data_IF_658339818180
#
_entry.id   IF_658339818180
#
_cell.length_a   1.000
_cell.length_b   1.000
_cell.length_c   1.000
_cell.angle_alpha   90.00
_cell.angle_beta   90.00
_cell.angle_gamma   90.00
#
_symmetry.space_group_name_H-M   'P 1'
#
loop_
_entity.id
_entity.type
_entity.pdbx_description
1 polymer ?
#
# COMPACT_ATOMS: atom_id res chain seq x y z
N UNK A 1 7.38 -1.37 -4.33
CA UNK A 1 7.11 -0.77 -5.61
C UNK A 1 5.21 -0.80 -5.63
N UNK A 2 4.49 -1.02 -5.97
CA UNK A 2 3.32 -0.90 -5.95
C UNK A 2 2.37 -0.28 -4.74
N UNK A 3 2.69 -1.00 -4.11
CA UNK A 3 2.14 -0.50 -2.49
C UNK A 3 2.45 1.45 -2.28
N UNK A 4 3.51 1.81 -2.60
CA UNK A 4 3.88 3.05 -2.08
C UNK A 4 3.75 3.80 -3.53
N UNK A 5 3.50 3.10 -4.51
CA UNK A 5 2.75 3.50 -6.20
C UNK A 5 1.43 4.02 -5.89
N UNK A 6 0.27 3.33 -5.28
CA UNK A 6 -0.40 3.62 -4.97
C UNK A 6 -1.49 4.58 -3.99
N UNK A 7 -0.21 4.82 -2.76
CA UNK A 7 -0.40 5.74 -1.73
C UNK A 7 0.23 7.16 -2.41
N UNK A 8 1.12 7.26 -2.89
CA UNK A 8 1.18 8.63 -3.55
C UNK A 8 0.56 8.85 -4.88
N UNK A 9 0.27 8.19 -5.79
CA UNK A 9 -0.64 8.48 -6.82
C UNK A 9 -1.40 9.66 -6.90
N UNK A 10 -2.33 9.67 -5.76
CA UNK A 10 -2.93 11.05 -5.65
C UNK A 10 -2.26 12.56 -5.26
N UNK A 11 -0.97 11.99 -5.18
CA UNK A 11 -0.61 13.83 -5.13
C UNK A 11 -0.13 14.26 -5.93
N UNK A 12 0.14 14.47 -7.42
CA UNK A 12 -0.48 15.26 -8.55
C UNK A 12 -1.98 15.30 -8.88
N UNK A 13 -2.66 14.97 -8.39
CA UNK A 13 -3.92 14.69 -8.72
C UNK A 13 -4.69 16.36 -7.71
N UNK A 14 -4.27 16.39 -7.01
CA UNK A 14 -5.04 17.24 -5.79
C UNK A 14 -5.21 18.33 -6.38
N UNK A 15 -4.65 19.18 -6.68
CA UNK A 15 -5.24 20.42 -7.44
C UNK A 15 -6.79 19.73 -8.43
N UNK A 16 -6.68 18.73 -9.53
CA UNK A 16 -7.88 18.46 -10.20
C UNK A 16 -8.61 18.12 -9.65
N UNK A 17 -8.59 17.38 -8.07
CA UNK A 17 -9.71 16.83 -7.26
C UNK A 17 -10.20 18.20 -6.47
N UNK A 18 -9.61 19.05 -6.14
CA UNK A 18 -10.22 20.28 -5.69
C UNK A 18 -10.94 20.86 -6.81
N UNK A 19 -10.78 21.39 -7.55
CA UNK A 19 -11.57 21.77 -8.87
C UNK A 19 -13.03 20.94 -9.53
N UNK A 20 -12.82 19.68 -9.12
CA UNK A 20 -13.50 18.38 -9.48
C UNK A 20 -14.94 17.92 -8.50
N UNK A 21 -14.28 18.22 -7.23
CA UNK A 21 -15.48 18.37 -5.97
C UNK A 21 -15.64 19.51 -5.42
N UNK A 22 -15.33 20.45 -5.79
CA UNK A 22 -15.09 22.21 -5.35
C UNK A 22 -14.77 21.80 -3.57
N UNK A 23 -13.35 21.57 -3.52
CA UNK A 23 -13.39 21.85 -2.53
C UNK A 23 -11.93 22.31 -2.11
N UNK A 24 -11.57 23.39 -0.91
CA UNK A 24 -10.69 24.06 -0.93
C UNK A 24 -9.06 23.36 -1.08
N UNK A 25 -7.94 23.84 -1.60
CA UNK A 25 -7.17 23.25 -1.58
C UNK A 25 -6.25 22.49 -0.47
N UNK A 26 -6.70 22.93 0.96
CA UNK A 26 -6.19 21.88 2.34
C UNK A 26 -6.87 20.54 2.13
N UNK A 27 -8.69 20.92 1.61
CA UNK A 27 -9.18 19.63 1.75
C UNK A 27 -8.75 18.37 1.02
N UNK A 28 -8.27 18.89 -0.60
CA UNK A 28 -7.74 17.97 -1.44
C UNK A 28 -6.42 17.59 -1.23
N UNK A 29 -5.45 17.68 0.15
CA UNK A 29 -4.49 16.97 0.43
C UNK A 29 -4.62 16.14 1.77
N UNK A 30 -6.27 15.76 2.28
CA UNK A 30 -6.84 15.05 3.15
C UNK A 30 -6.66 13.33 2.68
N UNK A 31 -6.95 13.06 1.47
CA UNK A 31 -6.06 11.98 0.93
C UNK A 31 -5.17 11.48 1.11
N UNK A 32 -4.32 11.89 0.58
CA UNK A 32 -2.98 11.59 1.74
C UNK A 32 -2.11 11.06 2.86
N UNK A 33 -3.07 12.65 3.69
CA UNK A 33 -2.79 12.74 5.07
C UNK A 33 -3.57 11.53 5.91
N UNK A 34 -4.64 11.04 5.10
CA UNK A 34 -5.52 10.22 6.16
C UNK A 34 -5.09 8.94 5.55
N UNK A 35 -4.29 8.66 4.38
CA UNK A 35 -3.69 7.39 4.06
C UNK A 35 -2.66 7.23 5.03
N UNK A 36 -1.40 8.10 5.04
CA UNK A 36 -0.80 7.96 6.09
C UNK A 36 -0.75 7.64 7.34
N UNK A 37 -1.49 8.56 8.09
CA UNK A 37 -2.09 8.18 9.26
C UNK A 37 -2.57 6.54 9.47
N UNK A 38 -3.37 6.68 8.40
CA UNK A 38 -3.73 4.71 8.67
C UNK A 38 -2.88 3.85 8.61
N UNK A 39 -2.06 3.98 7.47
CA UNK A 39 -0.75 3.49 7.19
C UNK A 39 -0.01 3.07 8.49
N UNK A 40 0.33 4.26 9.65
CA UNK A 40 1.30 4.43 10.57
C UNK A 40 0.61 4.03 11.69
N UNK A 41 -1.00 3.67 11.71
CA UNK A 41 -2.17 3.09 12.47
C UNK A 41 -1.87 1.75 12.25
N UNK A 42 -1.70 0.98 11.10
CA UNK A 42 -2.27 -0.02 10.31
C UNK A 42 -0.92 -0.87 10.27
N UNK A 43 0.40 -0.12 10.64
CA UNK A 43 1.51 -0.55 11.03
C UNK A 43 2.15 -1.48 12.23
N UNK A 44 1.16 -0.93 13.67
CA UNK A 44 1.21 -1.62 14.71
C UNK A 44 0.34 -2.84 15.00
N UNK A 45 -0.95 -2.47 14.33
CA UNK A 45 -1.69 -4.11 14.22
C UNK A 45 -1.32 -4.95 13.16
N UNK A 46 -0.84 -4.75 11.81
CA UNK A 46 -0.12 -5.73 10.62
C UNK A 46 1.06 -6.74 11.22
N UNK A 47 1.37 -5.79 12.29
CA UNK A 47 2.95 -6.79 12.57
C UNK A 47 1.81 -7.70 13.04
N UNK A 48 0.84 -7.71 14.24
CA UNK A 48 0.60 -8.74 15.16
C UNK A 48 0.05 -9.63 14.34
N UNK A 49 -1.05 -9.41 13.11
CA UNK A 49 -1.87 -10.60 12.47
C UNK A 49 -0.83 -10.98 11.98
N UNK A 50 0.36 -10.62 11.12
CA UNK A 50 1.05 -11.36 10.39
C UNK A 50 1.99 -12.78 10.73
N UNK A 51 2.43 -12.40 12.43
CA UNK A 51 2.70 -13.27 13.48
C UNK A 51 1.75 -15.10 13.38
N UNK A 52 0.44 -14.68 13.34
CA UNK A 52 -0.93 -15.50 12.93
C UNK A 52 -0.99 -16.23 12.16
N UNK A 53 -1.02 -15.56 11.15
CA UNK A 53 -1.73 -15.87 9.73
C UNK A 53 -0.87 -15.91 8.44
N UNK A 54 0.50 -15.77 9.16
CA UNK A 54 1.67 -15.79 8.00
C UNK A 54 1.90 -14.56 7.19
N UNK A 55 3.27 -14.23 6.63
CA UNK A 55 3.85 -13.38 5.63
C UNK A 55 3.37 -13.13 4.78
N UNK A 56 3.24 -14.24 3.69
CA UNK A 56 2.77 -13.99 2.64
C UNK A 56 1.11 -14.06 2.05
N UNK A 57 0.29 -14.47 2.72
CA UNK A 57 -0.62 -14.54 2.97
C UNK A 57 -1.28 -13.18 3.13
N UNK A 58 -0.47 -12.32 4.36
CA UNK A 58 -1.25 -11.04 4.54
C UNK A 58 -0.47 -10.09 3.22
N UNK A 59 0.62 -10.43 2.69
CA UNK A 59 1.33 -9.22 1.47
C UNK A 59 0.29 -9.66 0.28
N UNK A 60 -0.38 -10.75 0.12
CA UNK A 60 -1.18 -10.97 -1.03
C UNK A 60 -2.41 -10.20 -1.28
N UNK A 61 -3.15 -10.39 0.23
CA UNK A 61 -4.60 -9.68 0.57
C UNK A 61 -4.40 -8.31 0.35
N UNK A 62 -3.18 -7.62 1.03
CA UNK A 62 -2.73 -6.55 1.16
C UNK A 62 -2.82 -5.91 -0.24
N UNK A 63 -1.64 -6.26 -1.57
CA UNK A 63 -1.90 -6.07 -2.39
C UNK A 63 -3.08 -6.15 -3.17
N UNK A 64 -3.67 -7.10 -3.57
CA UNK A 64 -5.41 -7.37 -3.81
C UNK A 64 -6.45 -6.28 -3.51
N UNK A 65 -6.32 -5.90 -1.94
CA UNK A 65 -7.02 -4.87 -1.51
C UNK A 65 -6.74 -3.81 -2.27
N UNK A 66 -5.70 -3.26 -2.16
CA UNK A 66 -5.47 -2.32 -2.47
C UNK A 66 -5.64 -1.47 -3.93
N UNK A 67 -5.51 -2.82 -4.61
CA UNK A 67 -5.91 -2.84 -6.64
C UNK A 67 -7.75 -2.21 -6.47
N UNK A 68 -8.42 -3.43 -5.66
CA UNK A 68 -9.50 -3.21 -5.66
C UNK A 68 -9.83 -2.00 -4.95
N UNK A 69 -10.08 -1.38 -4.29
CA UNK A 69 -9.82 -0.34 -3.53
C UNK A 69 -9.39 0.97 -4.38
N UNK A 70 -8.44 1.01 -5.16
CA UNK A 70 -8.26 2.04 -6.12
C UNK A 70 -9.12 1.61 -7.50
N UNK A 71 -9.24 0.85 -8.00
CA UNK A 71 -10.75 0.88 -8.92
C UNK A 71 -12.01 0.90 -8.40
N UNK A 72 -12.36 0.99 -7.19
CA UNK A 72 -13.37 1.19 -6.23
C UNK A 72 -13.85 3.07 -6.53
N UNK A 73 -12.54 3.41 -5.67
CA UNK A 73 -12.22 4.95 -6.07
C UNK A 73 -12.56 5.35 -7.27
N UNK A 74 -12.26 5.03 -8.84
CA UNK A 74 -12.45 5.36 -9.80
C UNK A 74 -13.88 5.63 -10.07
N UNK A 75 -14.40 4.82 -9.85
CA UNK A 75 -15.71 4.14 -10.12
C UNK A 75 -17.31 4.99 -9.63
N UNK A 76 -16.20 5.02 -8.59
CA UNK A 76 -17.64 5.82 -7.32
C UNK A 76 -17.00 7.29 -6.61
N UNK A 77 -16.99 8.58 -7.73
CA UNK A 77 -16.82 9.93 -7.88
C UNK A 77 -17.39 10.81 -6.88
N UNK A 78 -17.20 9.78 -5.46
CA UNK A 78 -18.29 10.71 -4.48
C UNK A 78 -17.31 10.81 -3.23
N UNK A 79 -17.29 11.95 -3.03
CA UNK A 79 -15.70 12.88 -2.20
C UNK A 79 -15.83 12.01 -0.65
N UNK A 80 -16.54 11.64 0.14
CA UNK A 80 -16.73 10.85 1.49
C UNK A 80 -16.08 8.92 0.97
N UNK A 81 -16.92 8.86 0.12
CA UNK A 81 -16.19 7.09 -0.44
C UNK A 81 -14.88 7.56 -0.93
N UNK A 82 -14.41 8.34 -1.73
CA UNK A 82 -13.04 8.70 -1.93
C UNK A 82 -12.10 8.81 -0.64
N UNK A 83 -12.32 9.41 -0.05
CA UNK A 83 -11.81 9.50 1.63
C UNK A 83 -11.51 8.10 1.96
N UNK A 84 -12.89 7.45 2.25
CA UNK A 84 -12.84 5.98 2.98
C UNK A 84 -11.79 5.77 2.20
N UNK A 85 -12.05 5.36 0.99
CA UNK A 85 -10.95 4.08 0.43
C UNK A 85 -9.86 4.45 0.45
N UNK A 86 -9.14 5.87 0.57
CA UNK A 86 -7.83 6.20 1.01
C UNK A 86 -7.50 6.03 2.78
N UNK A 87 -8.75 5.86 3.13
CA UNK A 87 -7.81 5.33 4.61
C UNK A 87 -7.62 3.84 4.65
N UNK A 88 -8.57 3.09 4.02
CA UNK A 88 -8.75 1.73 3.73
C UNK A 88 -7.41 1.43 3.11
N UNK A 89 -7.59 2.12 1.82
CA UNK A 89 -5.80 1.89 1.18
C UNK A 89 -4.64 2.13 2.14
N UNK A 90 -5.04 2.97 3.06
CA UNK A 90 -2.85 3.35 4.25
C UNK A 90 -3.65 1.98 4.88
N UNK A 91 -4.63 1.62 5.55
CA UNK A 91 -4.55 0.66 6.04
C UNK A 91 -4.00 -0.98 5.61
N UNK A 92 -4.80 -0.79 4.16
CA UNK A 92 -4.00 -2.34 3.31
C UNK A 92 -2.49 -2.17 2.96
N UNK A 93 -1.81 -1.16 2.97
CA UNK A 93 -0.75 -0.87 2.83
C UNK A 93 0.70 -1.24 3.74
N UNK A 94 0.06 -1.07 4.62
CA UNK A 94 0.67 -1.54 6.06
C UNK A 94 1.11 -2.83 6.16
N UNK A 95 -0.23 -4.10 5.93
CA UNK A 95 0.49 -5.28 5.55
C UNK A 95 1.45 -5.86 4.92
N UNK A 96 1.90 -4.74 3.61
CA UNK A 96 3.15 -4.86 2.95
C UNK A 96 4.17 -4.74 3.18
N UNK A 97 4.18 -3.35 3.92
CA UNK A 97 5.15 -2.72 4.82
C UNK A 97 5.85 -2.86 5.86
N UNK A 98 4.71 -3.33 6.53
CA UNK A 98 5.37 -4.01 7.81
C UNK A 98 6.13 -5.85 7.94
N UNK A 99 5.36 -6.65 6.80
CA UNK A 99 5.56 -7.76 6.74
C UNK A 99 6.87 -8.30 5.96
N UNK A 100 6.89 -7.31 4.78
CA UNK A 100 7.59 -7.47 3.51
C UNK A 100 9.62 -7.83 4.29
N UNK A 101 9.46 -6.90 5.35
CA UNK A 101 11.11 -7.00 5.59
C UNK A 101 11.42 -8.19 6.75
N UNK A 102 10.33 -8.46 7.26
CA UNK A 102 10.54 -9.54 8.25
C UNK A 102 10.43 -10.94 7.40
N UNK A 103 9.81 -10.95 6.28
CA UNK A 103 10.08 -12.27 5.77
C UNK A 103 11.06 -12.27 4.53
N UNK A 104 11.68 -11.09 4.13
CA UNK A 104 13.07 -10.86 3.82
C UNK A 104 14.05 -12.20 4.23
N UNK A 105 14.03 -11.26 6.02
CA UNK A 105 14.86 -12.01 7.09
C UNK A 105 14.79 -13.29 7.35
N UNK A 106 13.61 -13.76 7.33
CA UNK A 106 13.15 -14.69 7.52
C UNK A 106 13.48 -16.58 6.22
N UNK A 107 13.48 -15.89 5.53
CA UNK A 107 13.45 -16.61 4.09
C UNK A 107 14.40 -16.78 3.36
N UNK A 108 15.67 -15.44 2.97
CA UNK A 108 16.51 -15.08 2.57
C UNK A 108 17.89 -15.64 3.42
N UNK A 109 18.70 -16.25 2.02
CA UNK A 109 20.33 -16.95 3.60
C UNK A 109 20.76 -15.69 3.70
N UNK A 110 21.33 -15.77 5.06
CA UNK A 110 22.11 -14.74 5.83
C UNK A 110 22.80 -13.25 4.42
N UNK A 111 23.50 -14.39 4.32
CA UNK A 111 24.50 -13.31 2.98
C UNK A 111 24.14 -12.57 2.18
N UNK A 112 22.78 -12.71 2.09
CA UNK A 112 22.39 -12.14 0.81
C UNK A 112 20.53 -11.23 1.37
N UNK A 113 20.49 -11.02 2.51
CA UNK A 113 19.77 -10.68 3.64
C UNK A 113 19.88 -9.02 3.50
N UNK A 114 21.22 -8.89 2.92
CA UNK A 114 21.30 -6.80 2.79
C UNK A 114 21.21 -6.81 1.38
N UNK A 115 21.25 -7.55 0.37
CA UNK A 115 21.08 -7.18 -0.69
C UNK A 115 19.68 -7.49 -1.47
N UNK A 116 18.95 -7.81 -0.65
CA UNK A 116 17.38 -8.19 -0.99
C UNK A 116 16.69 -7.05 -0.19
N UNK A 117 17.53 -6.12 1.01
CA UNK A 117 16.40 -5.47 1.56
C UNK A 117 17.10 -4.18 0.96
N UNK A 118 18.08 -3.62 0.43
CA UNK A 118 18.62 -2.92 -0.29
C UNK A 118 17.91 -2.75 -1.38
N UNK A 119 17.56 -3.87 -2.24
CA UNK A 119 16.13 -3.80 -3.60
C UNK A 119 14.68 -3.51 -3.17
N UNK A 120 14.22 -4.07 -1.44
CA UNK A 120 13.27 -3.45 -1.12
C UNK A 120 12.89 -2.51 -0.88
N UNK A 121 14.03 -1.59 -0.32
CA UNK A 121 13.46 -0.55 0.11
C UNK A 121 14.22 0.69 -0.88
N UNK A 122 14.96 0.11 -2.07
CA UNK A 122 15.06 0.92 -3.45
C UNK A 122 13.99 0.94 -4.30
N UNK A 123 12.85 -0.29 -4.23
CA UNK A 123 11.94 -1.00 -5.08
C UNK A 123 10.92 0.28 -4.10
N UNK A 124 10.27 0.81 -3.06
CA UNK A 124 9.83 1.20 -2.08
C UNK A 124 9.67 2.78 -2.59
N UNK A 125 11.42 3.80 -3.23
CA UNK A 125 11.60 4.97 -3.24
C UNK A 125 10.76 4.67 -4.92
N UNK A 126 11.41 4.37 -5.50
CA UNK A 126 11.11 3.87 -6.96
C UNK A 126 9.46 4.27 -6.91
N UNK A 127 9.06 3.05 -6.38
CA UNK A 127 7.58 3.13 -6.09
C UNK A 127 6.57 4.14 -6.32
N UNK A 128 7.22 5.04 -5.04
CA UNK A 128 6.78 6.45 -4.52
C UNK A 128 6.51 7.40 -5.40
N UNK A 129 7.81 7.17 -6.18
CA UNK A 129 8.28 8.76 -7.75
C UNK A 129 7.56 7.88 -8.73
N UNK A 130 7.69 6.70 -9.65
CA UNK A 130 6.83 6.60 -10.65
C UNK A 130 5.14 6.37 -10.32
N UNK A 131 4.93 6.56 -9.01
CA UNK A 131 3.55 6.35 -8.76
C UNK A 131 2.63 7.77 -8.87
N UNK A 132 3.70 8.98 -8.77
CA UNK A 132 3.66 10.38 -8.71
C UNK A 132 3.38 10.69 -10.13
N UNK A 133 5.26 10.05 -10.85
CA UNK A 133 4.94 10.64 -12.29
C UNK A 133 4.03 9.93 -13.08
N UNK A 134 3.72 8.68 -13.20
CA UNK A 134 2.77 7.99 -13.52
C UNK A 134 1.20 8.94 -13.69
N UNK A 135 1.30 9.01 -12.29
CA UNK A 135 -0.59 9.76 -12.46
C UNK A 135 -0.15 11.34 -12.60
N UNK A 136 0.64 11.98 -12.75
CA UNK A 136 0.75 13.30 -13.07
C UNK A 136 1.02 13.17 -14.81
N UNK A 137 1.45 12.30 -15.32
CA UNK A 137 1.45 12.07 -17.27
C UNK A 137 0.26 12.00 -17.20
N UNK A 138 -0.90 10.85 -16.65
CA UNK A 138 -1.54 10.37 -16.86
C UNK A 138 -3.09 11.74 -16.89
N UNK A 139 -2.89 12.30 -15.76
CA UNK A 139 -3.92 13.43 -15.85
C UNK A 139 -3.77 14.72 -16.55
N UNK A 140 -2.31 14.65 -17.25
CA UNK A 140 -2.21 15.76 -18.62
C UNK A 140 -3.24 15.56 -19.76
N UNK A 141 -3.59 14.39 -19.75
CA UNK A 141 -4.27 13.55 -21.07
C UNK A 141 -5.72 12.72 -20.66
N UNK A 142 -6.00 12.76 -19.60
CA UNK A 142 -7.22 12.11 -19.49
C UNK A 142 -7.61 11.99 -18.16
N UNK A 143 -8.85 11.76 -17.87
CA UNK A 143 -9.41 12.36 -16.02
C UNK A 143 -8.74 11.55 -15.04
N UNK A 144 -8.81 11.97 -14.36
CA UNK A 144 -8.41 11.58 -12.50
C UNK A 144 -9.27 9.84 -12.55
N UNK A 145 -10.02 10.09 -13.11
CA UNK A 145 -11.14 8.62 -12.35
C UNK A 145 -10.20 7.31 -13.30
N UNK A 146 -9.87 7.62 -14.81
CA UNK A 146 -9.06 7.21 -15.60
C UNK A 146 -7.84 6.86 -15.47
N UNK A 147 -7.18 8.04 -14.72
CA UNK A 147 -5.74 7.57 -14.61
C UNK A 147 -5.63 6.71 -13.17
N UNK A 148 -6.68 6.79 -12.18
CA UNK A 148 -6.73 5.59 -11.44
C UNK A 148 -6.89 4.96 -11.40
N UNK A 149 -7.78 4.35 -12.03
CA UNK A 149 -8.55 3.02 -12.91
C UNK A 149 -6.90 2.24 -13.65
N UNK A 150 -6.15 2.91 -14.37
CA UNK A 150 -5.11 2.34 -15.08
C UNK A 150 -3.94 2.40 -13.82
N UNK A 151 -3.86 2.88 -13.14
CA UNK A 151 -2.52 2.74 -11.72
C UNK A 151 -3.23 1.82 -11.26
N UNK A 152 -4.92 1.42 -11.35
CA UNK A 152 -5.52 -0.07 -10.35
C UNK A 152 -5.21 -1.09 -10.93
N UNK A 153 -5.59 -1.22 -12.50
CA UNK A 153 -4.89 -2.57 -12.87
C UNK A 153 -3.63 -2.44 -13.09
N UNK A 154 -3.01 -1.83 -13.10
CA UNK A 154 -1.49 -2.24 -13.14
C UNK A 154 -0.99 -2.86 -11.50
N UNK A 155 -1.80 -1.96 -10.71
CA UNK A 155 -1.43 -3.10 -9.14
C UNK A 155 -1.82 -4.35 -8.89
N UNK A 156 -3.21 -4.51 -9.71
CA UNK A 156 -3.98 -5.45 -9.93
C UNK A 156 -3.51 -6.66 -10.56
N UNK A 157 -2.38 -6.12 -11.58
CA UNK A 157 -1.70 -6.97 -12.44
C UNK A 157 -0.21 -7.84 -11.72
N UNK A 158 0.24 -6.71 -10.82
CA UNK A 158 1.55 -7.04 -9.75
C UNK A 158 0.71 -7.72 -8.78
N UNK A 159 -0.24 -7.67 -8.27
CA UNK A 159 -1.00 -8.53 -6.85
C UNK A 159 -0.47 -9.79 -7.80
N UNK A 160 -1.31 -10.21 -9.05
CA UNK A 160 -2.01 -11.53 -9.51
C UNK A 160 -0.51 -11.96 -9.31
N UNK A 161 0.83 -11.05 -10.38
CA UNK A 161 2.35 -11.28 -10.64
C UNK A 161 3.14 -12.15 -9.21
N UNK A 162 2.94 -11.24 -8.02
CA UNK A 162 3.28 -11.55 -6.94
C UNK A 162 2.70 -12.69 -6.30
N UNK A 163 1.64 -13.20 -6.57
CA UNK A 163 0.80 -13.81 -5.54
C UNK A 163 1.23 -15.48 -6.40
N UNK A 164 1.64 -15.69 -7.62
CA UNK A 164 2.20 -16.65 -8.39
C UNK A 164 3.50 -16.72 -7.93
N UNK A 165 4.17 -15.91 -8.02
CA UNK A 165 6.09 -15.85 -7.78
C UNK A 165 6.28 -15.65 -6.97
N UNK A 166 5.49 -15.29 -5.52
CA UNK A 166 6.17 -15.39 -4.35
C UNK A 166 6.14 -16.75 -3.78
N UNK A 167 7.30 -17.42 -3.36
CA UNK A 167 6.93 -18.87 -2.49
C UNK A 167 6.70 -18.92 -0.74
N UNK A 168 6.04 -19.98 -0.82
CA UNK A 168 5.24 -20.06 0.74
C UNK A 168 6.25 -19.71 1.55
N UNK A 169 6.02 -19.12 2.61
CA UNK A 169 7.14 -19.36 3.90
C UNK A 169 7.31 -20.72 4.00
N UNK A 170 8.75 -20.51 4.39
CA UNK A 170 9.39 -22.08 4.82
C UNK A 170 9.92 -22.25 6.03
N UNK A 171 10.28 -20.98 6.58
CA UNK A 171 10.86 -20.72 7.96
C UNK A 171 9.39 -19.93 8.97
N UNK A 172 8.32 -20.02 8.57
CA UNK A 172 7.47 -19.08 9.46
C UNK A 172 7.38 -19.92 10.50
N UNK A 173 7.51 -19.77 11.81
CA UNK A 173 6.44 -20.52 12.98
C UNK A 173 5.72 -19.25 13.46
N UNK A 174 4.49 -19.71 13.73
CA UNK A 174 3.29 -19.08 14.24
C UNK A 174 3.66 -18.85 15.72
N UNK A 175 3.21 -17.72 16.01
CA UNK A 175 3.21 -17.25 17.46
C UNK A 175 2.27 -16.96 18.27
N UNK A 176 1.18 -16.82 19.07
CA UNK A 176 0.33 -16.87 19.67
C UNK A 176 0.45 -15.34 20.28
N UNK A 177 -0.64 -14.64 19.60
CA UNK A 177 -0.42 -12.97 20.31
C UNK A 177 -0.33 -13.27 21.57
N UNK A 178 0.43 -12.89 22.65
CA UNK A 178 0.47 -12.53 24.01
C UNK A 178 0.57 -10.68 23.95
N UNK A 179 -0.68 -10.46 24.19
CA UNK A 179 -0.91 -8.96 24.61
C UNK A 179 -0.04 -8.61 25.62
N UNK A 180 0.50 -9.11 26.57
CA UNK A 180 1.64 -9.11 27.41
C UNK A 180 2.39 -7.83 27.17
N UNK A 181 3.04 -8.74 25.77
CA UNK A 181 4.51 -8.90 25.82
C UNK A 181 4.47 -6.78 25.66
N UNK A 182 3.02 -6.56 24.71
CA UNK A 182 2.87 -4.91 24.35
C UNK A 182 2.82 -4.13 25.33
N UNK A 183 2.45 -4.36 26.45
CA UNK A 183 2.41 -3.93 27.73
C UNK A 183 3.77 -3.47 28.40
N UNK A 184 4.42 -4.50 27.98
CA UNK A 184 6.38 -4.68 28.74
C UNK A 184 7.03 -3.61 27.79
N UNK A 185 6.15 -3.51 26.43
CA UNK A 185 7.72 -2.84 25.75
C UNK A 185 7.68 -1.64 25.67
N UNK A 186 6.69 -0.62 26.32
CA UNK A 186 6.05 0.60 26.66
C UNK A 186 6.12 0.93 27.85
#
# INVERSE_FOLDING_TARGET
>A
FAIFSSLYCVQPMMPILADYFHISPTQSSFPLSFSTIALAVGLIFTGLISDRFGRKPIMVWSLFSVALLLLLSAVLPVWSVFLATRVLIGLTVSGVAAVAMTYIGEEVAAKDVGFAMGLYISGTAIGGMSGRLLAGVLVDFISWQSATLIIGLINLCIATTFYFLLPKSRNFQAYPIKLSRFITAF
#
